data_IF_849087182259
#
_entry.id   IF_849087182259
#
_cell.length_a   1.000
_cell.length_b   1.000
_cell.length_c   1.000
_cell.angle_alpha   90.00
_cell.angle_beta   90.00
_cell.angle_gamma   90.00
#
_symmetry.space_group_name_H-M   'P 1'
#
loop_
_entity.id
_entity.type
_entity.pdbx_description
1 polymer ?
#
# COMPACT_ATOMS: atom_id res chain seq x y z
N UNK A 1 32.72 -5.57 -7.47
CA UNK A 1 31.12 -5.49 -6.76
C UNK A 1 30.48 -5.66 -7.17
N UNK A 2 29.50 -6.61 -7.82
CA UNK A 2 28.74 -6.98 -9.03
C UNK A 2 27.18 -6.39 -8.66
N UNK A 3 26.74 -5.56 -9.59
CA UNK A 3 25.39 -5.04 -9.51
C UNK A 3 24.72 -5.95 -10.21
N UNK A 4 24.07 -7.01 -9.84
CA UNK A 4 22.88 -7.94 -9.52
C UNK A 4 21.46 -7.26 -10.82
N UNK A 5 21.23 -7.39 -11.88
CA UNK A 5 20.21 -6.60 -12.51
C UNK A 5 19.62 -7.72 -12.55
N UNK A 6 18.52 -7.70 -11.38
CA UNK A 6 16.98 -8.55 -11.53
C UNK A 6 16.11 -7.91 -12.40
N UNK A 7 16.36 -8.16 -13.68
CA UNK A 7 15.29 -8.12 -14.64
C UNK A 7 14.56 -9.56 -14.47
N UNK A 8 13.47 -9.53 -13.81
CA UNK A 8 13.01 -10.22 -13.71
C UNK A 8 11.08 -10.21 -14.07
N UNK A 9 11.08 -10.86 -15.92
CA UNK A 9 10.09 -10.85 -16.50
C UNK A 9 8.82 -11.37 -16.32
N UNK A 10 8.54 -10.39 -14.79
CA UNK A 10 7.44 -11.06 -13.93
C UNK A 10 6.34 -10.68 -15.21
N UNK A 11 5.48 -10.91 -14.96
CA UNK A 11 4.28 -11.10 -15.26
C UNK A 11 3.44 -10.21 -14.82
N UNK A 12 3.10 -9.11 -16.11
CA UNK A 12 2.08 -7.82 -15.64
C UNK A 12 0.72 -8.27 -15.17
N UNK A 13 0.24 -8.37 -13.58
CA UNK A 13 -1.21 -8.98 -13.74
C UNK A 13 -1.89 -7.69 -13.40
N UNK A 14 -3.13 -7.68 -13.21
CA UNK A 14 -4.26 -6.69 -13.35
C UNK A 14 -4.81 -6.63 -11.32
N UNK A 15 -5.40 -5.17 -11.40
CA UNK A 15 -5.78 -5.20 -10.15
C UNK A 15 -6.89 -6.29 -9.17
N UNK A 16 -7.85 -6.89 -10.78
CA UNK A 16 -9.09 -7.48 -10.48
C UNK A 16 -7.85 -8.94 -9.83
N UNK A 17 -7.04 -9.49 -11.30
CA UNK A 17 -5.69 -10.37 -10.88
C UNK A 17 -5.74 -10.40 -9.45
N UNK A 18 -4.70 -9.22 -9.03
CA UNK A 18 -4.18 -9.28 -7.11
C UNK A 18 -5.21 -9.66 -6.18
N UNK A 19 -6.40 -8.79 -6.53
CA UNK A 19 -7.64 -9.34 -5.45
C UNK A 19 -8.17 -10.68 -5.58
N UNK A 20 -8.13 -11.71 -7.01
CA UNK A 20 -8.34 -13.31 -7.04
C UNK A 20 -7.19 -13.90 -5.98
N UNK A 21 -5.84 -13.35 -6.31
CA UNK A 21 -4.81 -14.16 -5.63
C UNK A 21 -5.02 -14.61 -4.04
N UNK A 22 -5.02 -13.60 -3.73
CA UNK A 22 -4.70 -13.80 -2.62
C UNK A 22 -3.56 -14.17 -1.61
N UNK A 23 -3.55 -14.52 -0.19
CA UNK A 23 -2.27 -15.02 0.21
C UNK A 23 -1.34 -14.27 0.10
N UNK A 24 -1.01 -13.30 -0.57
CA UNK A 24 0.21 -12.90 -0.79
C UNK A 24 1.22 -12.10 0.56
N UNK A 25 -0.26 -11.53 1.58
CA UNK A 25 0.20 -10.90 3.07
C UNK A 25 0.59 -9.32 2.39
N UNK A 26 1.11 -8.28 2.91
CA UNK A 26 1.54 -7.09 2.89
C UNK A 26 2.24 -6.46 1.44
N UNK A 27 1.13 -6.29 0.20
CA UNK A 27 1.64 -6.01 -0.43
C UNK A 27 1.16 -4.96 -1.31
N UNK A 28 1.87 -4.17 -2.42
CA UNK A 28 1.17 -3.19 -3.68
C UNK A 28 1.17 -3.83 -4.84
N UNK A 29 0.32 -3.16 -5.52
CA UNK A 29 0.38 -3.59 -7.12
C UNK A 29 1.12 -2.31 -6.97
N UNK A 30 1.96 -2.50 -8.34
CA UNK A 30 2.71 -0.96 -8.74
C UNK A 30 2.94 -1.23 -10.55
N UNK A 31 2.46 -0.63 -11.23
CA UNK A 31 2.41 -0.90 -12.76
C UNK A 31 2.31 -2.19 -12.78
N UNK A 32 1.42 -2.95 -12.72
CA UNK A 32 1.17 -4.17 -12.80
C UNK A 32 1.79 -5.40 -12.02
N UNK A 33 3.21 -4.71 -11.11
CA UNK A 33 3.58 -5.35 -10.68
C UNK A 33 3.67 -5.64 -9.12
N UNK A 34 3.99 -7.03 -8.28
CA UNK A 34 3.50 -7.35 -7.11
C UNK A 34 5.07 -6.33 -5.97
N UNK A 35 4.88 -5.71 -5.32
CA UNK A 35 5.77 -5.11 -4.38
C UNK A 35 5.51 -5.50 -2.72
N UNK A 36 6.43 -6.16 -2.33
CA UNK A 36 6.22 -6.47 -0.94
C UNK A 36 6.69 -5.09 -0.43
N UNK A 37 5.80 -4.77 0.71
CA UNK A 37 5.81 -3.62 1.79
C UNK A 37 6.63 -4.32 2.87
N UNK A 38 7.52 -2.83 3.31
CA UNK A 38 8.72 -3.39 4.56
C UNK A 38 7.62 -3.85 5.59
N UNK A 39 8.34 -4.54 6.66
CA UNK A 39 7.52 -5.02 7.84
C UNK A 39 6.77 -3.94 8.57
N UNK A 40 5.87 -3.57 8.93
CA UNK A 40 5.51 -2.52 9.93
C UNK A 40 5.71 -2.80 11.55
N UNK A 41 6.75 -2.45 12.35
CA UNK A 41 7.16 -2.51 13.93
C UNK A 41 6.34 -1.55 14.43
N UNK A 42 6.27 -1.90 16.01
CA UNK A 42 6.50 -1.45 16.68
C UNK A 42 6.50 0.82 17.17
N UNK A 43 7.43 0.99 16.23
CA UNK A 43 8.07 2.33 16.05
C UNK A 43 7.04 2.77 14.23
N UNK A 44 6.88 2.28 14.19
CA UNK A 44 6.07 2.18 13.03
C UNK A 44 4.86 2.56 13.06
N UNK A 45 3.73 1.78 13.84
CA UNK A 45 2.83 2.60 14.47
C UNK A 45 2.43 2.96 15.48
N UNK A 46 3.39 3.20 16.12
CA UNK A 46 3.12 4.84 17.05
C UNK A 46 3.20 5.88 16.13
N UNK A 47 4.29 5.84 15.43
CA UNK A 47 4.01 7.37 15.01
C UNK A 47 3.07 7.53 13.72
N UNK A 48 2.47 6.30 12.70
CA UNK A 48 1.43 6.79 12.20
C UNK A 48 0.31 6.61 13.07
N UNK A 49 -0.06 6.40 14.03
CA UNK A 49 -1.50 6.34 15.11
C UNK A 49 -1.41 7.58 15.58
N UNK A 50 -0.01 8.11 16.42
CA UNK A 50 -0.44 9.56 16.63
C UNK A 50 -0.43 10.60 15.76
N UNK A 51 -0.08 10.11 14.30
CA UNK A 51 -0.80 10.90 12.93
C UNK A 51 -1.96 10.66 12.58
N UNK A 52 -2.28 9.89 12.78
CA UNK A 52 -4.30 9.67 12.20
C UNK A 52 -4.68 10.58 13.35
N UNK A 53 -4.09 9.72 14.99
CA UNK A 53 -4.76 10.68 16.04
C UNK A 53 -5.46 12.17 15.52
N UNK A 54 -4.46 12.89 15.32
CA UNK A 54 -4.26 14.36 15.09
C UNK A 54 -5.23 14.45 14.21
N UNK A 55 -4.73 14.25 13.31
CA UNK A 55 -5.37 14.39 11.64
C UNK A 55 -6.50 14.01 11.74
N UNK A 56 -7.28 12.56 11.83
CA UNK A 56 -8.33 12.71 12.04
C UNK A 56 -9.45 13.14 13.39
N UNK A 57 -8.99 13.84 13.96
CA UNK A 57 -9.99 14.83 15.04
C UNK A 57 -10.16 15.94 14.04
N UNK A 58 -9.03 16.27 13.52
CA UNK A 58 -9.34 17.64 12.66
C UNK A 58 -10.66 17.71 11.64
N UNK A 59 -10.10 16.59 10.98
CA UNK A 59 -11.17 16.49 9.32
C UNK A 59 -12.16 15.89 10.13
N UNK A 60 -12.84 15.40 11.05
CA UNK A 60 -14.16 15.10 11.72
C UNK A 60 -14.63 16.06 12.20
N UNK A 61 -13.73 17.16 13.39
CA UNK A 61 -14.24 18.29 13.53
C UNK A 61 -14.52 19.60 12.60
N UNK A 62 -14.41 19.18 11.38
CA UNK A 62 -14.25 20.53 10.30
C UNK A 62 -14.83 19.77 9.15
N UNK A 63 -15.46 18.32 9.58
CA UNK A 63 -16.37 17.52 8.65
C UNK A 63 -15.92 17.58 7.08
N UNK A 64 -14.48 17.35 6.84
CA UNK A 64 -13.60 17.42 5.87
C UNK A 64 -13.06 15.94 4.70
N UNK A 65 -13.89 15.36 5.58
CA UNK A 65 -13.84 14.03 4.79
C UNK A 65 -13.47 12.86 6.06
N UNK A 66 -12.78 11.50 5.43
CA UNK A 66 -12.09 10.75 6.10
C UNK A 66 -10.41 10.42 5.39
N UNK A 67 -10.11 10.23 7.08
CA UNK A 67 -8.73 9.76 7.14
C UNK A 67 -8.48 8.20 7.50
N UNK A 68 -7.82 7.75 6.51
CA UNK A 68 -7.47 6.47 6.62
C UNK A 68 -5.65 5.88 6.11
N UNK A 69 -5.51 4.96 6.81
CA UNK A 69 -4.12 4.28 7.47
C UNK A 69 -3.84 2.89 7.14
N UNK A 70 -2.71 2.67 7.06
CA UNK A 70 -2.39 1.35 7.45
C UNK A 70 -2.77 0.09 6.12
N UNK A 71 -3.56 -0.20 6.36
CA UNK A 71 -4.34 -1.27 5.06
C UNK A 71 -5.10 -1.39 3.89
N UNK A 72 -5.57 0.55 4.21
CA UNK A 72 -6.41 0.60 3.08
C UNK A 72 -5.68 0.53 1.76
N UNK A 73 -6.51 -0.57 1.27
CA UNK A 73 -5.94 -0.26 -1.16
C UNK A 73 -6.67 0.45 -1.34
N UNK A 74 -5.85 0.77 -1.94
CA UNK A 74 -6.32 2.57 -3.32
C UNK A 74 -6.75 2.01 -4.52
N UNK A 75 -7.08 1.89 -5.17
CA UNK A 75 -6.87 1.72 -6.63
C UNK A 75 -6.86 2.88 -7.33
N UNK A 76 -5.99 3.03 -7.78
CA UNK A 76 -5.21 4.28 -8.52
C UNK A 76 -5.58 4.33 -9.95
N UNK A 77 -5.26 3.59 -10.73
CA UNK A 77 -5.32 3.23 -12.23
C UNK A 77 -6.19 1.95 -12.80
N UNK A 78 -6.21 2.10 -13.67
CA UNK A 78 -6.86 1.01 -14.73
C UNK A 78 -5.74 0.38 -15.75
N UNK A 79 -5.47 -1.47 -15.82
CA UNK A 79 -4.76 -1.18 -16.92
C UNK A 79 -3.16 -1.00 -16.75
N UNK A 80 -2.03 -1.82 -16.61
CA UNK A 80 -2.17 -3.23 -16.00
C UNK A 80 -2.23 -2.68 -14.50
N UNK A 81 -1.93 -1.66 -13.97
CA UNK A 81 -2.46 -1.04 -12.44
C UNK A 81 -4.40 -1.16 -12.54
#
# INVERSE_FOLDING_TARGET
MVMNRVTDEQKLITGEELIELGGLGRSELVAGRIVKMSPTGNEHGTIEGNFFHYLSNFVRREKLGKVQVGEVGIYIQRDPD
#
